data_IF_085379922618
#
_entry.id   IF_085379922618
#
_cell.length_a   1.000
_cell.length_b   1.000
_cell.length_c   1.000
_cell.angle_alpha   90.00
_cell.angle_beta   90.00
_cell.angle_gamma   90.00
#
_symmetry.space_group_name_H-M   'P 1'
#
loop_
_entity.id
_entity.type
_entity.pdbx_description
1 polymer ?
#
# COMPACT_ATOMS: atom_id res chain seq x y z
N UNK A 1 13.59 7.38 8.88
CA UNK A 1 13.00 7.34 8.26
C UNK A 1 12.29 6.11 7.52
N UNK A 2 11.40 5.28 7.32
CA UNK A 2 10.25 4.58 7.04
C UNK A 2 11.18 3.97 5.82
N UNK A 3 11.78 3.09 5.07
CA UNK A 3 12.08 2.31 3.76
C UNK A 3 11.12 1.46 3.68
N UNK A 4 10.61 0.49 4.75
CA UNK A 4 10.23 -0.47 4.16
C UNK A 4 9.17 -1.25 5.52
N UNK A 5 7.94 -2.14 4.91
CA UNK A 5 7.35 -2.52 5.55
C UNK A 5 6.52 -3.76 4.95
N UNK A 6 6.57 -5.05 5.79
CA UNK A 6 6.34 -6.11 5.05
C UNK A 6 5.99 -7.18 6.10
N UNK A 7 5.10 -8.28 5.41
CA UNK A 7 4.40 -9.61 6.08
C UNK A 7 5.64 -10.82 6.41
N UNK A 8 5.90 -11.15 7.46
CA UNK A 8 7.07 -11.94 7.27
C UNK A 8 6.48 -12.94 6.61
N UNK A 9 7.94 -13.83 5.96
CA UNK A 9 7.40 -15.17 4.92
C UNK A 9 6.94 -14.62 3.52
N UNK A 10 6.43 -13.49 3.04
CA UNK A 10 5.86 -12.72 1.97
C UNK A 10 6.97 -13.13 0.81
N UNK A 11 6.75 -12.71 0.00
CA UNK A 11 7.27 -12.32 -1.08
C UNK A 11 7.91 -10.76 -1.19
N UNK A 12 7.21 -10.00 -0.53
CA UNK A 12 7.58 -8.43 -0.30
C UNK A 12 8.60 -8.56 0.35
N UNK A 13 8.70 -9.63 1.86
CA UNK A 13 10.30 -9.72 2.56
C UNK A 13 11.20 -10.44 1.48
N UNK A 14 10.95 -11.01 0.62
CA UNK A 14 12.24 -11.50 -0.16
C UNK A 14 12.50 -10.18 -1.45
N UNK A 15 11.73 -9.24 -1.56
CA UNK A 15 11.71 -8.51 -2.68
C UNK A 15 12.33 -7.27 -1.81
N UNK A 16 12.03 -6.83 -0.77
CA UNK A 16 13.01 -5.88 -0.23
C UNK A 16 13.58 -5.51 0.97
N UNK A 17 13.54 -6.84 1.25
CA UNK A 17 14.62 -6.89 2.77
C UNK A 17 15.81 -6.41 2.50
N UNK A 18 16.50 -5.19 2.83
CA UNK A 18 17.53 -5.21 3.24
C UNK A 18 19.00 -5.65 4.00
N UNK A 19 19.63 -5.15 4.69
CA UNK A 19 20.51 -5.01 5.89
C UNK A 19 19.28 -5.11 6.98
N UNK A 20 19.23 -6.24 7.71
CA UNK A 20 18.15 -6.58 9.23
C UNK A 20 19.13 -5.89 10.22
N UNK A 21 18.64 -4.85 10.81
CA UNK A 21 19.25 -4.53 12.53
C UNK A 21 18.16 -4.76 13.65
N UNK A 22 18.91 -5.18 14.15
CA UNK A 22 17.55 -4.87 15.45
C UNK A 22 17.60 -3.94 16.49
N UNK A 23 18.03 -3.01 16.25
CA UNK A 23 18.16 -1.45 16.70
C UNK A 23 16.93 -1.17 16.87
N UNK A 24 16.20 -0.42 17.75
CA UNK A 24 14.71 0.36 18.31
C UNK A 24 15.28 1.23 17.54
N UNK A 25 14.35 2.37 17.26
CA UNK A 25 14.40 3.71 16.16
C UNK A 25 13.01 4.76 16.87
N UNK A 26 13.58 5.48 16.47
CA UNK A 26 12.44 6.63 17.07
C UNK A 26 11.30 6.74 15.65
N UNK A 27 11.89 5.75 14.72
CA UNK A 27 10.43 5.63 13.22
C UNK A 27 10.27 4.42 13.98
N UNK A 28 10.72 3.23 14.70
CA UNK A 28 9.86 2.16 14.48
C UNK A 28 9.12 2.06 15.64
N UNK A 29 9.24 3.38 16.30
CA UNK A 29 8.19 3.72 17.68
C UNK A 29 7.26 4.48 17.18
N UNK A 30 7.42 4.97 15.99
CA UNK A 30 6.15 5.68 15.51
C UNK A 30 5.18 4.83 14.59
N UNK A 31 5.79 4.18 13.93
CA UNK A 31 5.54 2.84 13.09
C UNK A 31 4.13 1.73 13.70
N UNK A 32 5.08 1.80 14.99
CA UNK A 32 4.15 0.37 16.32
C UNK A 32 3.23 1.06 16.76
N UNK A 33 3.02 2.27 17.15
CA UNK A 33 2.05 3.17 17.50
C UNK A 33 1.48 3.34 16.09
N UNK A 34 1.69 3.56 15.06
CA UNK A 34 0.40 3.84 14.07
C UNK A 34 -0.33 2.17 13.85
N UNK A 35 0.90 1.26 13.90
CA UNK A 35 0.36 -0.29 13.59
C UNK A 35 -1.04 -0.60 14.76
N UNK A 36 -0.39 -0.16 15.96
CA UNK A 36 -1.40 -0.36 17.04
C UNK A 36 -3.10 0.58 17.01
N UNK A 37 -2.62 1.55 16.48
CA UNK A 37 -3.79 2.27 15.88
C UNK A 37 -4.75 1.52 15.25
N UNK A 38 -4.16 1.08 14.04
CA UNK A 38 -4.37 0.80 12.86
C UNK A 38 -5.54 -0.39 13.35
N UNK A 39 -4.75 -1.81 14.10
CA UNK A 39 -5.45 -3.02 14.71
C UNK A 39 -6.18 -2.76 15.72
N UNK A 40 -6.47 -1.69 16.35
CA UNK A 40 -7.24 -1.50 17.24
C UNK A 40 -8.88 -0.71 16.72
N UNK A 41 -8.60 -0.54 15.41
CA UNK A 41 -9.61 0.12 14.47
C UNK A 41 -9.92 1.24 14.55
N UNK A 42 -8.72 2.01 14.65
CA UNK A 42 -8.94 3.89 14.52
C UNK A 42 -8.28 3.84 12.69
N UNK A 43 -8.56 4.63 12.27
CA UNK A 43 -8.32 4.78 10.89
C UNK A 43 -7.23 6.03 11.18
N UNK A 44 -5.97 6.17 11.29
CA UNK A 44 -4.91 7.10 11.88
C UNK A 44 -5.08 8.02 10.58
N UNK A 45 -4.87 9.28 10.90
CA UNK A 45 -4.92 10.32 9.80
C UNK A 45 -3.66 10.84 9.86
N UNK A 46 -2.60 10.43 10.63
CA UNK A 46 -1.10 10.82 10.03
C UNK A 46 -0.65 9.34 9.58
N UNK A 47 0.76 9.81 9.12
CA UNK A 47 1.86 8.32 8.97
C UNK A 47 2.96 8.96 9.03
N UNK A 48 4.02 7.74 9.22
CA UNK A 48 5.45 8.23 9.75
C UNK A 48 6.12 8.40 8.76
N UNK A 49 7.37 9.00 9.56
CA UNK A 49 8.15 9.77 8.27
C UNK A 49 8.33 8.55 7.02
N UNK A 50 8.44 8.66 5.68
CA UNK A 50 8.81 7.11 4.82
C UNK A 50 9.16 7.72 3.96
N UNK A 51 10.10 6.87 3.19
CA UNK A 51 10.99 7.20 2.31
C UNK A 51 10.94 6.15 1.01
N UNK A 52 10.56 6.37 -0.45
CA UNK A 52 10.49 5.42 -1.12
C UNK A 52 11.67 5.02 -2.25
N UNK A 53 12.37 4.48 -1.87
CA UNK A 53 13.85 4.26 -2.25
C UNK A 53 13.59 3.26 -3.59
N UNK A 54 14.40 3.85 -4.64
CA UNK A 54 14.28 3.37 -5.74
C UNK A 54 12.74 3.85 -6.63
N UNK A 55 11.84 4.28 -6.17
CA UNK A 55 10.65 4.93 -6.34
C UNK A 55 10.77 5.94 -7.91
N UNK A 56 10.27 5.09 -9.20
CA UNK A 56 10.33 6.32 -10.40
C UNK A 56 8.77 7.06 -10.24
N UNK A 57 8.92 8.16 -10.37
CA UNK A 57 8.13 9.11 -10.62
C UNK A 57 6.51 8.81 -10.89
N UNK A 58 6.47 7.93 -11.67
CA UNK A 58 5.00 6.87 -11.73
C UNK A 58 5.19 6.23 -10.54
N UNK A 59 5.59 5.60 -10.04
CA UNK A 59 5.64 4.45 -8.21
C UNK A 59 5.13 5.35 -7.58
N UNK A 60 5.89 6.59 -7.70
CA UNK A 60 5.47 7.74 -6.24
C UNK A 60 3.93 8.29 -6.53
N UNK A 61 3.56 8.68 -8.07
CA UNK A 61 2.59 8.91 -8.38
C UNK A 61 1.37 8.25 -7.52
N UNK A 62 1.48 6.67 -7.99
CA UNK A 62 0.20 5.46 -7.67
C UNK A 62 0.70 5.41 -6.10
N UNK A 63 1.92 5.37 -5.62
CA UNK A 63 1.99 5.76 -3.87
C UNK A 63 1.14 7.00 -3.15
N UNK A 64 1.10 8.04 -3.78
CA UNK A 64 -0.12 9.30 -3.04
C UNK A 64 -1.24 9.04 -3.72
N UNK A 65 -1.71 8.54 -4.64
CA UNK A 65 -2.95 7.47 -4.96
C UNK A 65 -3.65 7.08 -4.20
N UNK A 66 -2.75 6.19 -3.70
CA UNK A 66 -3.20 5.05 -2.80
C UNK A 66 -3.44 5.23 -1.01
N UNK A 67 -2.57 6.70 -1.27
CA UNK A 67 -2.77 7.35 0.28
C UNK A 67 -4.04 7.89 0.26
N UNK A 68 -4.72 8.51 -0.82
CA UNK A 68 -5.64 9.29 -0.54
C UNK A 68 -6.83 8.21 -0.57
N UNK A 69 -6.69 7.04 -0.18
CA UNK A 69 -7.48 6.00 -0.49
C UNK A 69 -8.15 5.75 1.05
N UNK A 70 -9.38 5.89 1.76
CA UNK A 70 -9.78 6.12 3.37
C UNK A 70 -9.70 4.50 3.55
N UNK A 71 -9.82 4.67 5.32
CA UNK A 71 -9.98 3.37 5.64
C UNK A 71 -11.40 2.37 5.15
N UNK A 72 -11.33 1.52 4.97
CA UNK A 72 -13.14 1.05 4.98
C UNK A 72 -13.22 1.41 3.39
N UNK A 73 -12.56 1.52 2.22
CA UNK A 73 -12.86 1.84 1.15
C UNK A 73 -11.68 0.94 0.29
N UNK A 74 -12.24 0.80 -1.22
CA UNK A 74 -11.54 0.24 -1.90
C UNK A 74 -11.80 0.91 -3.32
N UNK A 75 -10.41 0.67 -4.29
CA UNK A 75 -10.32 1.65 -5.72
C UNK A 75 -10.29 0.01 -6.77
N UNK A 76 -10.41 0.38 -7.59
CA UNK A 76 -10.03 -0.60 -8.70
C UNK A 76 -8.76 0.29 -9.22
N UNK A 77 -7.68 -0.58 -9.98
CA UNK A 77 -6.37 -0.21 -10.95
C UNK A 77 -6.91 0.47 -11.93
N UNK A 78 -8.02 0.22 -12.18
CA UNK A 78 -8.50 1.19 -13.35
C UNK A 78 -9.37 2.71 -12.69
N UNK A 79 -9.61 2.61 -11.59
CA UNK A 79 -9.56 4.11 -11.04
C UNK A 79 -8.55 4.92 -10.50
N UNK A 80 -7.66 4.37 -10.26
CA UNK A 80 -6.13 5.26 -9.95
C UNK A 80 -5.76 5.20 -11.75
N UNK A 81 -5.87 4.28 -12.22
CA UNK A 81 -5.45 4.87 -13.51
C UNK A 81 -6.33 6.35 -14.32
N UNK A 82 -7.40 6.23 -14.41
CA UNK A 82 -8.24 7.36 -14.44
C UNK A 82 -7.58 8.58 -13.75
N UNK A 83 -7.25 8.88 -12.71
CA UNK A 83 -6.92 9.44 -11.38
C UNK A 83 -5.49 10.29 -11.96
N UNK A 84 -4.86 9.44 -12.43
CA UNK A 84 -3.45 9.45 -12.81
C UNK A 84 -3.28 10.18 -14.47
N UNK A 85 -4.36 9.75 -15.24
CA UNK A 85 -4.15 9.95 -16.38
C UNK A 85 -4.83 11.85 -16.51
N UNK A 86 -5.86 11.53 -15.67
CA UNK A 86 -6.25 13.10 -15.62
C UNK A 86 -5.40 14.10 -15.41
N UNK A 87 -4.17 13.79 -14.09
CA UNK A 87 -2.98 14.64 -13.40
C UNK A 87 -2.18 14.91 -14.36
N UNK A 88 -1.66 14.04 -15.57
CA UNK A 88 -1.08 13.97 -16.27
C UNK A 88 -1.75 14.35 -17.86
N UNK A 89 -2.96 15.03 -17.97
CA UNK A 89 -3.65 15.41 -18.77
C UNK A 89 -3.73 14.30 -19.88
N UNK A 90 -3.41 13.25 -19.53
CA UNK A 90 -3.51 12.03 -20.76
C UNK A 90 -4.74 11.65 -20.71
N UNK A 91 -5.51 11.59 -22.11
CA UNK A 91 -6.41 10.67 -22.14
C UNK A 91 -6.75 8.96 -21.56
N UNK A 92 -5.49 8.54 -21.20
CA UNK A 92 -5.47 7.34 -20.73
C UNK A 92 -4.09 6.33 -20.22
N UNK A 93 -4.24 5.69 -19.49
CA UNK A 93 -3.13 5.27 -18.23
C UNK A 93 -3.37 3.63 -18.60
N UNK A 94 -2.48 2.73 -18.22
CA UNK A 94 -2.61 1.34 -18.40
C UNK A 94 -3.11 1.10 -16.81
N UNK A 95 -3.88 0.00 -16.90
CA UNK A 95 -4.41 -0.39 -15.41
C UNK A 95 -3.45 -1.28 -15.20
N UNK A 96 -2.67 -2.21 -16.28
CA UNK A 96 -1.85 -3.24 -15.90
C UNK A 96 -0.44 -2.14 -15.26
N UNK A 97 0.18 -1.16 -15.72
CA UNK A 97 1.13 0.24 -15.65
C UNK A 97 0.71 0.26 -14.41
N UNK A 98 -0.15 0.73 -13.78
CA UNK A 98 -0.70 1.01 -12.19
C UNK A 98 -0.79 -0.64 -11.09
N UNK A 99 -1.64 -1.56 -11.93
CA UNK A 99 -0.62 -3.02 -10.80
C UNK A 99 0.78 -3.11 -10.92
N UNK A 100 1.40 -3.07 -11.78
CA UNK A 100 3.10 -3.25 -11.53
C UNK A 100 3.22 -1.95 -10.54
N UNK A 101 2.99 -0.96 -10.44
CA UNK A 101 3.36 0.36 -9.62
C UNK A 101 2.95 0.03 -8.48
N UNK A 102 1.60 -0.38 -8.10
CA UNK A 102 1.37 -0.84 -6.76
C UNK A 102 2.09 -2.32 -6.28
N UNK A 103 2.03 -3.16 -7.38
CA UNK A 103 2.59 -4.18 -6.06
C UNK A 103 4.07 -4.04 -6.05
N UNK A 104 4.50 -2.86 -6.59
CA UNK A 104 6.30 -2.81 -6.02
C UNK A 104 6.12 -1.99 -4.42
N UNK A 105 4.65 -1.42 -4.32
CA UNK A 105 4.47 -0.96 -3.23
C UNK A 105 5.88 -1.78 -2.05
N UNK A 106 6.59 -1.01 -1.23
CA UNK A 106 7.63 -1.78 -0.19
C UNK A 106 7.39 -1.26 0.92
N UNK A 107 6.22 -0.58 1.33
CA UNK A 107 5.64 -0.65 3.08
C UNK A 107 3.86 -0.36 2.76
N UNK A 108 3.93 -2.08 3.38
CA UNK A 108 2.38 -2.48 3.02
C UNK A 108 1.69 -1.80 4.09
N UNK A 109 0.13 -2.01 4.50
CA UNK A 109 -0.46 -1.48 4.88
C UNK A 109 -0.90 0.13 5.46
N UNK A 110 0.36 1.06 5.27
CA UNK A 110 0.72 2.42 5.53
C UNK A 110 0.40 3.20 4.27
N UNK A 111 1.07 2.54 3.20
CA UNK A 111 0.61 2.58 2.10
C UNK A 111 -0.45 1.64 1.44
N UNK A 112 -1.80 2.18 1.57
CA UNK A 112 -2.68 0.90 1.50
C UNK A 112 -2.82 0.00 0.44
N UNK A 113 -1.79 -0.45 -0.46
CA UNK A 113 -1.98 -1.42 -1.81
C UNK A 113 -3.01 -2.29 -1.81
N UNK A 114 -3.46 -3.11 -0.41
CA UNK A 114 -4.42 -3.96 -0.15
C UNK A 114 -5.89 -3.18 0.08
N UNK A 115 -6.10 -1.86 -0.72
CA UNK A 115 -7.25 -1.34 -0.72
C UNK A 115 -7.46 -1.10 -2.36
N UNK A 116 -6.45 -1.44 -3.23
CA UNK A 116 -6.77 -1.67 -4.74
C UNK A 116 -6.95 -3.01 -5.03
N UNK A 117 -8.04 -3.33 -5.66
CA UNK A 117 -8.59 -4.38 -6.24
C UNK A 117 -9.18 -4.69 -7.79
N UNK A 118 -9.24 -6.01 -8.56
CA UNK A 118 -9.39 -6.02 -9.57
C UNK A 118 -10.88 -5.50 -10.06
N UNK A 119 -11.38 -5.05 -11.76
CA UNK A 119 -12.40 -4.70 -11.87
C UNK A 119 -13.51 -6.05 -11.09
N UNK A 120 -14.54 -5.34 -11.26
CA UNK A 120 -15.70 -6.46 -10.47
C UNK A 120 -15.54 -6.65 -9.57
N UNK A 121 -14.60 -5.98 -8.40
CA UNK A 121 -14.20 -6.59 -7.02
C UNK A 121 -13.11 -7.88 -7.27
N UNK A 122 -12.60 -8.32 -7.91
CA UNK A 122 -11.12 -9.88 -8.07
C UNK A 122 -10.63 -9.15 -6.88
N UNK A 123 -10.60 -9.95 -6.08
CA UNK A 123 -9.25 -9.90 -5.27
C UNK A 123 -8.40 -10.91 -5.78
N UNK A 124 -7.44 -9.45 -6.75
CA UNK A 124 -5.75 -9.88 -7.50
C UNK A 124 -4.85 -10.02 -6.56
N UNK A 125 -3.39 -10.79 -7.08
CA UNK A 125 -2.61 -10.75 -6.17
C UNK A 125 -1.87 -9.61 -5.29
N UNK A 126 -1.29 -9.85 -3.97
CA UNK A 126 -1.14 -9.00 -3.01
C UNK A 126 0.38 -9.29 -2.65
N UNK A 127 1.71 -8.37 -2.96
CA UNK A 127 3.03 -8.55 -2.32
C UNK A 127 2.60 -9.68 -0.73
N UNK A 128 1.65 -8.87 0.29
CA UNK A 128 1.96 -9.47 1.22
C UNK A 128 1.37 -10.67 1.95
N UNK A 129 0.47 -11.24 0.81
CA UNK A 129 0.33 -12.70 0.34
C UNK A 129 -1.53 -12.37 0.23
N UNK A 130 -2.70 -12.84 -0.73
CA UNK A 130 -3.72 -12.76 -0.59
C UNK A 130 -4.69 -12.98 0.35
N UNK A 131 -4.34 -13.92 1.44
CA UNK A 131 -4.63 -13.98 2.90
C UNK A 131 -4.94 -13.18 3.35
N UNK A 132 -3.54 -12.21 3.94
CA UNK A 132 -3.27 -11.25 4.48
C UNK A 132 -4.10 -9.57 4.23
N UNK A 133 -4.34 -9.81 2.67
CA UNK A 133 -5.30 -8.77 1.46
C UNK A 133 -6.42 -8.50 1.84
N UNK A 134 -6.99 -10.27 2.19
CA UNK A 134 -8.50 -10.51 2.62
C UNK A 134 -8.67 -9.88 4.83
N UNK A 135 -7.48 -10.62 5.30
CA UNK A 135 -8.04 -9.78 6.67
C UNK A 135 -7.80 -8.25 6.91
N UNK A 136 -7.38 -7.81 6.18
CA UNK A 136 -6.94 -6.10 6.21
C UNK A 136 -8.37 -5.80 5.68
N UNK A 137 -8.85 -6.61 4.41
CA UNK A 137 -10.01 -5.65 4.23
C UNK A 137 -11.04 -6.05 4.90
N UNK A 138 -11.12 -6.91 5.24
CA UNK A 138 -12.52 -7.40 6.70
C UNK A 138 -12.56 -6.77 8.05
N UNK A 139 -10.97 -6.28 8.24
CA UNK A 139 -10.76 -5.75 9.22
C UNK A 139 -11.02 -4.36 9.50
N UNK A 140 -11.23 -3.66 7.70
CA UNK A 140 -11.47 -2.25 7.77
C UNK A 140 -13.23 -2.13 7.32
N UNK A 141 -13.70 -3.18 7.46
CA UNK A 141 -14.99 -3.42 7.63
C UNK A 141 -15.63 -3.37 5.75
N UNK A 142 -14.90 -3.66 5.12
CA UNK A 142 -15.04 -4.10 3.35
C UNK A 142 -15.95 -5.47 3.78
N UNK A 143 -16.96 -5.54 2.81
CA UNK A 143 -17.67 -6.36 2.48
C UNK A 143 -16.99 -7.29 0.79
N UNK A 144 -16.77 -8.59 0.90
CA UNK A 144 -16.09 -9.29 0.64
C UNK A 144 -16.77 -10.32 -0.50
#
# INVERSE_FOLDING_TARGET
MLTGLWFEGSRDERSHSGARGMKQSETCSLVRRWLDGYFAGAAPDWVPPMRLEGATPFRRMVSEEMLRLPFGTVATYGDIAKQIASKLGKVRMSAQAVGGAVGWNPICIIIPCHRVIGAGGKLTGYGGGLKNKIVLLKHEGVEL
#
